data_IF_932853830626
#
_entry.id   IF_932853830626
#
_cell.length_a   1.000
_cell.length_b   1.000
_cell.length_c   1.000
_cell.angle_alpha   90.00
_cell.angle_beta   90.00
_cell.angle_gamma   90.00
#
_symmetry.space_group_name_H-M   'P 1'
#
loop_
_entity.id
_entity.type
_entity.pdbx_description
1 polymer ?
#
# COMPACT_ATOMS: atom_id res chain seq x y z
N UNK A 1 8.75 -15.22 -23.29
CA UNK A 1 7.56 -14.73 -24.09
C UNK A 1 6.55 -15.93 -24.18
N UNK A 2 5.19 -15.64 -23.80
CA UNK A 2 3.90 -16.75 -24.43
C UNK A 2 3.61 -16.55 -26.19
N UNK A 3 3.36 -17.49 -26.53
CA UNK A 3 2.70 -17.28 -28.19
C UNK A 3 1.12 -16.46 -27.91
N UNK A 4 1.28 -15.95 -28.93
CA UNK A 4 -0.03 -15.17 -29.35
C UNK A 4 -1.04 -16.14 -29.13
N UNK A 5 -2.47 -16.10 -28.77
CA UNK A 5 -3.50 -17.29 -29.52
C UNK A 5 -3.53 -16.83 -30.73
N UNK A 6 -3.92 -17.63 -31.30
CA UNK A 6 -4.49 -17.56 -32.75
C UNK A 6 -6.12 -18.47 -32.86
N UNK A 7 -7.03 -17.40 -32.92
CA UNK A 7 -8.25 -17.88 -32.93
C UNK A 7 -9.14 -18.04 -34.70
N UNK A 8 -9.88 -19.13 -34.85
CA UNK A 8 -10.09 -19.70 -36.22
C UNK A 8 -9.06 -20.31 -36.56
N UNK A 9 -8.69 -21.19 -35.97
CA UNK A 9 -7.45 -22.39 -36.60
C UNK A 9 -7.97 -23.45 -36.46
N UNK A 10 -9.41 -24.33 -36.45
CA UNK A 10 -10.36 -25.49 -36.50
C UNK A 10 -10.90 -26.03 -35.15
N UNK A 11 -11.31 -27.03 -34.65
CA UNK A 11 -12.32 -26.98 -33.28
C UNK A 11 -11.45 -27.68 -32.45
N UNK A 12 -10.20 -28.55 -32.54
CA UNK A 12 -9.43 -28.80 -31.85
C UNK A 12 -8.40 -27.60 -31.19
N UNK A 13 -8.64 -25.98 -31.83
CA UNK A 13 -7.95 -25.29 -31.09
C UNK A 13 -9.22 -24.83 -29.54
N UNK A 14 -10.11 -24.80 -29.35
CA UNK A 14 -11.25 -24.38 -29.03
C UNK A 14 -11.97 -23.80 -28.70
N UNK A 15 -11.64 -22.59 -30.33
CA UNK A 15 -11.82 -21.62 -30.54
C UNK A 15 -11.99 -21.37 -32.05
N UNK A 16 -12.45 -22.39 -32.88
CA UNK A 16 -12.79 -22.84 -34.48
C UNK A 16 -13.96 -21.56 -34.80
N UNK A 17 -14.80 -22.32 -34.69
CA UNK A 17 -16.69 -22.14 -35.43
C UNK A 17 -16.60 -20.33 -35.03
N UNK A 18 -16.90 -20.24 -33.74
CA UNK A 18 -17.56 -18.86 -33.79
C UNK A 18 -16.50 -17.74 -33.42
N UNK A 19 -14.81 -18.03 -32.88
CA UNK A 19 -13.87 -17.81 -32.37
C UNK A 19 -13.79 -17.37 -31.70
N UNK A 20 -15.23 -17.97 -30.08
CA UNK A 20 -14.88 -17.43 -29.18
C UNK A 20 -16.14 -16.23 -28.98
N UNK A 21 -16.74 -15.83 -30.05
CA UNK A 21 -17.64 -14.52 -29.94
C UNK A 21 -19.67 -14.81 -29.74
N UNK A 22 -19.48 -16.39 -29.47
CA UNK A 22 -20.72 -16.54 -29.83
C UNK A 22 -20.95 -16.74 -31.11
N UNK A 23 -22.88 -17.42 -31.73
CA UNK A 23 -22.86 -17.54 -32.96
C UNK A 23 -24.07 -16.20 -33.44
N UNK A 24 -24.62 -15.62 -32.13
CA UNK A 24 -25.52 -14.41 -33.08
C UNK A 24 -25.65 -13.09 -31.77
N UNK A 25 -25.88 -12.19 -32.27
CA UNK A 25 -25.31 -11.04 -31.41
C UNK A 25 -24.80 -10.08 -31.88
N UNK A 26 -25.07 -8.52 -31.49
CA UNK A 26 -24.46 -7.34 -32.26
C UNK A 26 -22.86 -7.29 -31.33
N UNK A 27 -22.59 -7.89 -30.56
CA UNK A 27 -20.84 -8.51 -30.51
C UNK A 27 -20.68 -9.68 -31.38
N UNK A 28 -20.85 -9.79 -31.87
CA UNK A 28 -20.41 -11.28 -32.78
C UNK A 28 -20.13 -10.92 -34.43
N UNK A 29 -20.71 -9.33 -34.45
CA UNK A 29 -20.58 -8.84 -35.80
C UNK A 29 -19.67 -8.03 -36.12
N UNK A 30 -19.07 -7.72 -37.40
CA UNK A 30 -17.69 -7.22 -38.01
C UNK A 30 -17.66 -5.49 -37.17
N UNK A 31 -17.10 -4.70 -36.65
CA UNK A 31 -16.68 -3.45 -36.48
C UNK A 31 -17.63 -2.92 -35.58
N UNK A 32 -18.43 -4.15 -34.38
CA UNK A 32 -19.41 -4.05 -33.05
C UNK A 32 -17.90 -2.69 -32.10
N UNK A 33 -18.72 -1.60 -32.10
CA UNK A 33 -18.42 -0.86 -30.78
C UNK A 33 -19.33 -0.41 -30.03
N UNK A 34 -19.42 -0.30 -28.67
CA UNK A 34 -20.52 -0.09 -27.81
C UNK A 34 -19.43 0.58 -27.06
N UNK A 35 -20.25 1.95 -27.12
CA UNK A 35 -19.22 3.00 -26.14
C UNK A 35 -19.56 2.51 -24.77
N UNK A 36 -18.29 2.76 -23.69
CA UNK A 36 -18.04 2.25 -22.59
C UNK A 36 -19.02 2.42 -21.92
N UNK A 37 -19.97 3.39 -21.31
CA UNK A 37 -20.99 3.77 -20.60
C UNK A 37 -22.04 3.60 -20.95
N UNK A 38 -22.18 2.79 -22.22
CA UNK A 38 -24.03 3.31 -22.74
C UNK A 38 -24.42 1.27 -22.58
N UNK A 39 -25.39 2.33 -21.39
CA UNK A 39 -26.22 1.25 -20.63
C UNK A 39 -27.37 0.52 -21.27
N UNK A 40 -27.71 0.53 -22.93
CA UNK A 40 -28.93 0.28 -23.36
C UNK A 40 -29.73 0.83 -23.63
N UNK A 41 -30.16 2.18 -23.73
CA UNK A 41 -31.02 3.00 -23.16
C UNK A 41 -31.14 3.80 -22.18
N UNK A 42 -30.99 3.49 -20.60
CA UNK A 42 -30.63 4.46 -19.74
C UNK A 42 -29.62 5.36 -19.65
N UNK A 43 -30.50 6.34 -19.16
CA UNK A 43 -29.55 7.87 -18.82
C UNK A 43 -28.26 7.12 -18.05
N UNK A 44 -27.15 8.06 -18.54
CA UNK A 44 -25.78 6.89 -17.73
C UNK A 44 -25.66 7.58 -16.89
N UNK A 45 -24.66 6.90 -15.69
CA UNK A 45 -24.24 7.68 -14.71
C UNK A 45 -23.98 8.96 -14.30
N UNK A 46 -23.12 9.45 -15.08
CA UNK A 46 -21.99 10.53 -15.48
C UNK A 46 -22.62 11.79 -15.71
N UNK A 47 -24.35 11.37 -16.49
CA UNK A 47 -25.63 12.17 -16.76
C UNK A 47 -26.26 12.69 -15.21
N UNK A 48 -26.36 11.45 -14.72
CA UNK A 48 -27.54 11.73 -13.31
C UNK A 48 -27.05 12.15 -12.26
N UNK A 49 -25.92 11.75 -12.22
CA UNK A 49 -24.99 12.70 -10.62
C UNK A 49 -24.53 14.21 -11.13
N UNK A 50 -25.47 14.83 -10.24
CA UNK A 50 -24.82 15.93 -10.08
C UNK A 50 -23.14 16.53 -10.39
N UNK A 51 -23.07 17.23 -11.09
CA UNK A 51 -21.60 17.95 -10.34
C UNK A 51 -21.59 18.58 -10.28
N UNK A 52 -21.07 18.11 -8.32
CA UNK A 52 -20.23 19.07 -6.87
C UNK A 52 -19.47 19.57 -6.66
N UNK A 53 -19.04 20.82 -6.27
CA UNK A 53 -18.09 21.21 -5.55
C UNK A 53 -17.14 22.17 -6.92
N UNK A 54 -16.33 22.93 -6.46
CA UNK A 54 -15.60 23.47 -7.35
C UNK A 54 -13.69 23.39 -7.15
N UNK A 55 -13.37 23.34 -7.83
CA UNK A 55 -11.29 23.00 -7.61
C UNK A 55 -11.09 23.69 -7.38
N UNK A 56 -10.90 23.93 -5.99
CA UNK A 56 -9.32 25.07 -5.16
C UNK A 56 -8.30 24.34 -5.96
N UNK A 57 -7.83 25.73 -5.98
CA UNK A 57 -6.31 26.11 -7.08
C UNK A 57 -5.21 25.28 -6.56
N UNK A 58 -4.95 25.41 -4.96
CA UNK A 58 -3.93 24.38 -4.31
C UNK A 58 -4.41 23.69 -3.09
N UNK A 59 -4.07 22.60 -2.78
CA UNK A 59 -3.66 22.00 -1.57
C UNK A 59 -2.55 21.63 -1.92
N UNK A 60 -1.19 22.49 -1.45
CA UNK A 60 0.12 21.99 -0.91
C UNK A 60 0.37 21.01 -0.18
N UNK A 61 0.13 19.66 -0.59
CA UNK A 61 0.74 18.61 0.26
C UNK A 61 2.04 19.15 0.75
N UNK A 62 2.02 19.65 2.11
CA UNK A 62 3.13 19.72 2.94
C UNK A 62 3.67 18.08 3.37
N UNK A 63 5.13 17.30 2.90
CA UNK A 63 5.57 16.94 3.65
C UNK A 63 5.51 16.47 4.96
N UNK A 64 4.39 15.81 5.68
CA UNK A 64 4.57 15.72 6.72
C UNK A 64 5.41 14.84 7.51
N UNK A 65 6.36 14.28 6.69
CA UNK A 65 7.05 13.16 7.22
C UNK A 65 8.55 13.96 7.46
N UNK A 66 8.50 14.95 7.24
CA UNK A 66 9.98 15.61 7.66
C UNK A 66 9.75 16.11 9.52
N UNK A 67 8.82 16.56 9.67
CA UNK A 67 8.39 16.51 11.02
C UNK A 67 8.43 15.71 11.80
N UNK A 68 7.90 14.57 11.48
CA UNK A 68 7.80 12.98 12.25
C UNK A 68 9.12 12.32 12.31
N UNK A 69 9.88 12.71 11.57
CA UNK A 69 11.31 11.98 11.65
C UNK A 69 12.38 12.43 12.61
N UNK A 70 12.34 13.98 12.91
CA UNK A 70 12.64 15.04 13.64
C UNK A 70 12.43 14.47 15.44
N UNK A 71 10.73 14.73 15.51
CA UNK A 71 10.83 13.82 16.71
C UNK A 71 11.16 12.52 17.13
N UNK A 72 11.11 11.53 16.45
CA UNK A 72 11.30 10.53 16.38
C UNK A 72 12.87 10.32 17.05
N UNK A 73 13.40 10.95 15.96
CA UNK A 73 15.58 10.92 16.48
C UNK A 73 15.30 11.88 17.89
N UNK A 74 14.44 12.68 18.12
CA UNK A 74 14.52 13.59 19.46
C UNK A 74 14.08 12.51 20.51
N UNK A 75 13.30 11.72 20.51
CA UNK A 75 13.00 10.81 21.51
C UNK A 75 13.81 9.50 21.96
N UNK A 76 14.70 9.41 20.85
CA UNK A 76 15.98 7.82 20.70
C UNK A 76 17.17 8.59 21.88
N UNK A 77 17.16 9.93 21.50
CA UNK A 77 18.32 10.29 22.21
C UNK A 77 18.20 10.43 23.73
N UNK A 78 17.16 10.72 23.97
CA UNK A 78 16.44 11.34 25.60
C UNK A 78 16.84 9.83 26.10
N UNK A 79 15.77 8.48 25.34
CA UNK A 79 16.18 7.32 26.17
C UNK A 79 17.11 7.09 26.05
N UNK A 80 18.24 6.82 24.93
CA UNK A 80 19.51 6.80 25.31
C UNK A 80 20.44 7.11 26.38
N UNK A 81 19.80 8.62 26.78
CA UNK A 81 20.72 9.22 27.87
C UNK A 81 20.05 8.78 29.32
N UNK A 82 18.81 8.27 29.78
CA UNK A 82 18.07 8.14 30.64
C UNK A 82 18.68 6.20 31.26
N UNK A 83 19.38 5.53 30.08
CA UNK A 83 19.63 4.34 30.31
C UNK A 83 20.82 4.04 30.84
N UNK A 84 21.98 5.24 29.83
CA UNK A 84 23.45 5.57 30.58
C UNK A 84 23.48 5.71 32.64
N UNK A 85 22.64 6.55 32.76
CA UNK A 85 22.34 6.93 34.06
C UNK A 85 22.28 5.61 34.76
N UNK A 86 21.55 5.08 34.45
CA UNK A 86 21.04 3.71 35.52
C UNK A 86 21.96 2.60 35.16
N UNK A 87 22.74 2.64 34.42
CA UNK A 87 24.05 1.77 34.23
C UNK A 87 25.23 1.86 35.26
N UNK A 88 25.73 3.26 35.69
CA UNK A 88 26.33 4.02 36.24
C UNK A 88 26.11 4.02 38.03
N UNK A 89 24.60 3.57 38.64
CA UNK A 89 24.14 3.17 39.48
C UNK A 89 24.26 2.29 39.91
N UNK A 90 24.39 1.05 39.08
CA UNK A 90 24.30 -0.51 39.63
C UNK A 90 25.08 -0.70 39.84
N UNK A 91 26.34 0.09 39.22
CA UNK A 91 28.13 -0.58 39.34
C UNK A 91 28.46 0.10 40.28
N UNK A 92 28.23 1.18 41.04
CA UNK A 92 28.73 1.38 42.19
C UNK A 92 28.26 0.59 43.44
N UNK A 93 26.66 0.01 43.47
CA UNK A 93 26.61 -1.46 44.75
C UNK A 93 26.87 -2.55 44.67
N UNK A 94 27.40 -2.50 43.38
CA UNK A 94 27.74 -4.21 43.36
C UNK A 94 29.58 -4.19 43.88
N UNK A 95 30.33 -2.81 43.81
CA UNK A 95 31.44 -2.79 43.88
C UNK A 95 31.83 -2.83 46.12
N UNK A 96 30.84 -2.33 46.29
CA UNK A 96 30.12 -1.98 48.20
C UNK A 96 30.09 -3.34 48.78
N UNK A 97 28.95 -4.06 48.04
CA UNK A 97 29.00 -4.87 48.79
C UNK A 97 29.95 -6.68 49.24
N UNK A 98 30.77 -5.93 47.98
CA UNK A 98 32.40 -7.54 48.08
C UNK A 98 33.29 -6.85 49.47
N UNK A 99 33.03 -6.07 49.82
CA UNK A 99 34.28 -5.19 50.77
C UNK A 99 33.92 -5.03 52.35
N UNK A 100 32.46 -5.80 52.51
CA UNK A 100 32.04 -5.83 53.76
C UNK A 100 32.39 -7.53 54.50
N UNK A 101 32.29 -8.29 53.25
CA UNK A 101 32.46 -9.95 53.81
C UNK A 101 33.97 -10.31 54.15
N UNK A 102 35.46 -9.18 54.08
CA UNK A 102 36.53 -9.73 54.50
C UNK A 102 36.88 -9.31 55.76
N UNK A 103 35.94 -9.13 56.61
CA UNK A 103 36.74 -8.48 58.11
C UNK A 103 35.95 -9.52 58.82
N UNK A 104 35.05 -10.34 59.03
CA UNK A 104 35.14 -11.70 59.99
C UNK A 104 35.93 -12.94 59.25
N UNK A 105 37.20 -12.68 60.18
CA UNK A 105 37.93 -14.27 60.19
C UNK A 105 39.27 -13.32 60.20
N UNK A 106 40.17 -13.82 61.18
CA UNK A 106 41.27 -13.33 61.55
C UNK A 106 41.44 -11.76 61.77
#
# INVERSE_FOLDING_TARGET
>A
MSKKKRVGRGNSSGKGNTSGRGNKGQKSRSGYSSKFMFEGGQTPIYKTVPKYGVKKKRVLHYNTDIFFHLIKVKINYIFSFFNKKKLIFLCCHVKRRKNIRRRHYC
#
